data_IF_229551234307
#
_entry.id   IF_229551234307
#
_cell.length_a   1.000
_cell.length_b   1.000
_cell.length_c   1.000
_cell.angle_alpha   90.00
_cell.angle_beta   90.00
_cell.angle_gamma   90.00
#
_symmetry.space_group_name_H-M   'P 1'
#
loop_
_entity.id
_entity.type
_entity.pdbx_description
1 polymer ?
#
# COMPACT_ATOMS: atom_id res chain seq x y z
N UNK A 1 23.51 -14.24 -15.43
CA UNK A 1 23.17 -14.58 -15.12
C UNK A 1 21.82 -16.12 -15.29
N UNK A 2 21.72 -16.75 -14.60
CA UNK A 2 21.11 -18.17 -14.78
C UNK A 2 20.17 -18.11 -14.57
N UNK A 3 18.94 -18.58 -15.23
CA UNK A 3 17.73 -18.79 -14.72
C UNK A 3 17.12 -19.33 -13.45
N UNK A 4 18.20 -19.83 -12.42
CA UNK A 4 18.22 -20.45 -11.31
C UNK A 4 18.25 -19.56 -10.20
N UNK A 5 18.51 -18.25 -10.77
CA UNK A 5 18.30 -17.49 -9.93
C UNK A 5 17.37 -16.30 -10.02
N UNK A 6 16.59 -16.54 -11.25
CA UNK A 6 15.50 -15.72 -11.14
C UNK A 6 14.24 -16.48 -10.16
N UNK A 7 14.13 -17.81 -10.40
CA UNK A 7 13.09 -18.44 -9.54
C UNK A 7 13.49 -18.50 -7.88
N UNK A 8 14.49 -18.17 -7.57
CA UNK A 8 14.63 -18.16 -6.32
C UNK A 8 14.50 -16.86 -5.57
N UNK A 9 14.58 -16.01 -6.27
CA UNK A 9 13.77 -14.55 -6.08
C UNK A 9 11.65 -14.22 -6.38
N UNK A 10 11.71 -15.26 -6.85
CA UNK A 10 10.27 -15.04 -6.82
C UNK A 10 9.34 -16.01 -5.79
N UNK A 11 9.99 -16.59 -5.23
CA UNK A 11 10.07 -17.25 -3.41
C UNK A 11 9.91 -17.00 -2.67
N UNK A 12 10.54 -16.26 -2.08
CA UNK A 12 10.94 -15.35 -0.93
C UNK A 12 10.00 -14.31 -0.67
N UNK A 13 8.94 -13.67 -1.02
CA UNK A 13 8.15 -12.42 -1.33
C UNK A 13 6.64 -12.68 -0.91
N UNK A 14 6.04 -14.27 -0.13
CA UNK A 14 5.14 -14.50 0.54
C UNK A 14 5.65 -14.38 1.94
N UNK A 15 4.59 -13.44 2.45
CA UNK A 15 4.20 -13.24 3.64
C UNK A 15 3.12 -13.98 4.15
N UNK A 16 3.52 -15.09 4.72
CA UNK A 16 2.53 -16.02 6.15
C UNK A 16 1.48 -15.36 6.35
N UNK A 17 0.57 -15.90 6.18
CA UNK A 17 -0.97 -15.49 6.84
C UNK A 17 -1.38 -16.58 7.61
N UNK A 18 -1.41 -16.02 8.87
CA UNK A 18 -2.24 -17.40 10.36
C UNK A 18 -1.92 -16.44 11.42
N UNK A 19 -2.52 -16.02 12.39
CA UNK A 19 -3.96 -16.24 12.94
C UNK A 19 -4.54 -15.36 13.65
N UNK A 20 -6.14 -14.87 13.87
CA UNK A 20 -7.02 -15.05 14.62
C UNK A 20 -7.27 -14.07 14.93
N UNK A 21 -9.19 -13.31 15.11
CA UNK A 21 -9.91 -14.37 15.23
C UNK A 21 -11.49 -13.56 15.79
N UNK A 22 -12.38 -13.90 15.15
CA UNK A 22 -13.93 -13.32 15.49
C UNK A 22 -14.77 -14.41 15.93
N UNK A 23 -14.81 -14.17 17.04
CA UNK A 23 -16.17 -14.85 17.86
C UNK A 23 -17.06 -14.33 17.78
N UNK A 24 -18.50 -14.76 17.31
CA UNK A 24 -19.89 -14.85 17.78
C UNK A 24 -20.83 -14.54 17.23
N UNK A 25 -20.93 -15.94 16.31
CA UNK A 25 -22.25 -16.40 15.94
C UNK A 25 -22.54 -17.51 16.46
N UNK A 26 -23.98 -17.44 17.58
CA UNK A 26 -24.46 -18.97 17.53
C UNK A 26 -25.48 -19.17 17.18
N UNK A 27 -25.59 -20.46 16.10
CA UNK A 27 -26.84 -20.97 15.95
C UNK A 27 -26.22 -22.36 16.13
N UNK A 28 -26.84 -23.11 16.60
CA UNK A 28 -27.66 -24.60 16.64
C UNK A 28 -25.98 -25.60 15.81
N UNK A 29 -25.55 -26.52 17.04
CA UNK A 29 -25.10 -27.66 16.41
C UNK A 29 -25.76 -29.09 16.51
N UNK A 30 -26.24 -29.57 15.83
CA UNK A 30 -26.25 -31.49 16.21
C UNK A 30 -25.12 -31.84 16.82
N UNK A 31 -25.23 -33.29 17.45
CA UNK A 31 -24.44 -33.85 18.11
C UNK A 31 -23.83 -34.75 17.27
N UNK A 32 -21.74 -34.37 17.42
CA UNK A 32 -21.67 -35.52 16.94
C UNK A 32 -20.41 -35.79 17.34
N UNK A 33 -20.84 -36.76 18.38
CA UNK A 33 -19.47 -37.52 18.79
C UNK A 33 -19.31 -39.04 17.90
N UNK A 34 -18.08 -38.34 17.21
CA UNK A 34 -17.10 -39.74 16.68
C UNK A 34 -16.32 -39.60 15.24
N UNK A 35 -15.75 -38.38 15.72
CA UNK A 35 -14.40 -38.83 14.53
C UNK A 35 -13.19 -38.62 15.17
N UNK A 36 -12.80 -39.81 15.05
CA UNK A 36 -11.07 -39.97 15.25
C UNK A 36 -10.44 -38.95 14.41
N UNK A 37 -9.48 -38.79 14.68
CA UNK A 37 -8.23 -38.06 14.42
C UNK A 37 -7.27 -38.76 13.21
N UNK A 38 -7.75 -38.57 12.24
CA UNK A 38 -6.12 -39.36 10.91
C UNK A 38 -5.00 -39.20 11.09
N UNK A 39 -3.81 -40.00 11.62
CA UNK A 39 -2.64 -39.62 11.50
C UNK A 39 -2.35 -39.20 10.33
N UNK A 40 -1.29 -37.88 10.38
CA UNK A 40 -1.17 -37.40 8.99
C UNK A 40 0.52 -38.13 8.71
N UNK A 41 0.80 -39.09 7.64
CA UNK A 41 2.17 -39.11 7.63
C UNK A 41 2.35 -38.65 6.54
N UNK A 42 4.01 -38.62 6.66
CA UNK A 42 4.69 -37.76 6.07
C UNK A 42 4.62 -38.17 4.28
N UNK A 43 4.71 -37.04 3.75
CA UNK A 43 4.76 -37.67 2.12
C UNK A 43 6.42 -37.93 1.76
N UNK A 44 7.05 -38.88 1.40
CA UNK A 44 8.40 -39.31 0.91
C UNK A 44 8.98 -38.25 -0.15
N UNK A 45 10.19 -38.10 -0.11
CA UNK A 45 10.62 -36.84 -0.56
C UNK A 45 10.83 -37.02 -1.84
N UNK A 46 11.21 -38.20 -2.04
CA UNK A 46 11.30 -38.89 -3.61
C UNK A 46 10.08 -39.28 -4.45
N UNK A 47 8.69 -38.63 -3.52
CA UNK A 47 7.43 -38.42 -4.84
C UNK A 47 7.70 -36.54 -5.93
N UNK A 48 8.43 -36.05 -5.12
CA UNK A 48 8.65 -34.43 -5.49
C UNK A 48 9.64 -34.75 -6.22
N UNK A 49 10.86 -35.42 -6.65
CA UNK A 49 11.30 -35.54 -7.76
C UNK A 49 10.75 -36.62 -8.56
N UNK A 50 10.53 -37.57 -8.68
CA UNK A 50 8.91 -38.20 -9.65
C UNK A 50 8.25 -37.03 -10.43
N UNK A 51 7.54 -35.87 -9.34
CA UNK A 51 6.71 -35.01 -10.08
C UNK A 51 7.27 -34.23 -11.18
N UNK A 52 8.08 -33.57 -10.76
CA UNK A 52 9.53 -32.99 -11.81
C UNK A 52 9.75 -33.34 -12.85
N UNK A 53 10.31 -34.69 -12.63
CA UNK A 53 10.87 -35.43 -14.08
C UNK A 53 9.56 -35.44 -15.07
N UNK A 54 8.49 -36.29 -14.28
CA UNK A 54 6.51 -36.00 -15.30
C UNK A 54 6.45 -35.07 -16.11
N UNK A 55 6.43 -33.49 -14.80
CA UNK A 55 6.43 -32.09 -15.68
C UNK A 55 7.53 -32.37 -16.43
N UNK A 56 8.45 -32.26 -16.37
CA UNK A 56 9.56 -31.13 -17.23
C UNK A 56 9.44 -32.66 -18.74
N UNK A 57 9.28 -34.02 -18.71
CA UNK A 57 8.93 -34.70 -19.89
C UNK A 57 7.81 -34.25 -20.59
N UNK A 58 6.08 -33.66 -19.95
CA UNK A 58 5.22 -33.25 -20.21
C UNK A 58 5.55 -31.67 -20.78
N UNK A 59 6.23 -30.96 -20.45
CA UNK A 59 6.31 -29.58 -21.01
C UNK A 59 6.95 -29.74 -22.27
N UNK A 60 8.57 -30.82 -22.20
CA UNK A 60 9.10 -31.08 -23.27
C UNK A 60 8.56 -31.39 -24.23
N UNK A 61 7.92 -32.28 -24.20
CA UNK A 61 6.52 -32.97 -24.84
C UNK A 61 5.86 -31.69 -25.53
N UNK A 62 4.74 -31.06 -24.78
CA UNK A 62 4.03 -30.14 -25.23
C UNK A 62 4.83 -28.67 -26.28
N UNK A 63 5.89 -28.85 -26.03
CA UNK A 63 6.59 -27.56 -27.42
C UNK A 63 7.06 -28.18 -28.66
N UNK A 64 6.98 -29.39 -28.55
CA UNK A 64 7.54 -30.12 -29.61
C UNK A 64 6.28 -30.98 -30.44
N UNK A 65 5.05 -30.58 -29.93
CA UNK A 65 4.14 -31.42 -30.37
C UNK A 65 3.02 -30.65 -31.70
N UNK A 66 3.30 -28.98 -31.67
CA UNK A 66 2.58 -28.16 -32.47
C UNK A 66 3.26 -27.94 -33.84
N UNK A 67 4.04 -29.52 -34.62
CA UNK A 67 4.06 -28.57 -35.98
C UNK A 67 4.63 -30.34 -36.83
N UNK A 68 3.20 -30.53 -37.42
CA UNK A 68 3.72 -31.29 -38.20
C UNK A 68 2.72 -31.79 -38.84
N UNK A 69 2.28 -31.35 -40.14
CA UNK A 69 2.11 -32.39 -41.34
C UNK A 69 0.79 -31.47 -41.95
N UNK A 70 -0.20 -30.70 -41.67
CA UNK A 70 -1.34 -30.10 -42.84
C UNK A 70 -1.09 -29.03 -42.97
N UNK A 71 -0.15 -28.51 -43.28
CA UNK A 71 0.37 -26.71 -43.85
C UNK A 71 1.66 -26.89 -45.30
N UNK A 72 1.94 -28.37 -45.00
CA UNK A 72 3.34 -28.63 -45.98
C UNK A 72 2.75 -28.53 -47.56
N UNK A 73 1.01 -28.18 -48.03
CA UNK A 73 1.11 -28.04 -49.35
C UNK A 73 0.59 -26.53 -50.08
N UNK A 74 0.75 -25.59 -49.51
CA UNK A 74 -0.21 -24.15 -49.24
C UNK A 74 0.79 -23.00 -49.39
N UNK A 75 1.86 -22.89 -48.94
CA UNK A 75 2.29 -21.42 -49.29
C UNK A 75 4.49 -21.74 -49.77
N UNK A 76 4.17 -21.83 -50.75
CA UNK A 76 5.34 -20.86 -51.91
C UNK A 76 4.90 -19.51 -51.85
N UNK A 77 5.26 -18.44 -51.14
CA UNK A 77 4.98 -17.32 -51.00
C UNK A 77 5.10 -16.53 -49.76
N UNK A 78 6.26 -15.72 -49.86
CA UNK A 78 6.46 -14.44 -49.05
C UNK A 78 7.17 -14.68 -47.45
N UNK A 79 8.71 -14.02 -47.58
CA UNK A 79 9.62 -13.99 -46.69
C UNK A 79 9.85 -12.15 -46.75
N UNK A 80 9.23 -11.72 -45.99
CA UNK A 80 9.28 -9.98 -45.84
C UNK A 80 9.25 -10.05 -44.18
N UNK A 81 8.08 -10.59 -43.51
CA UNK A 81 7.87 -10.07 -42.62
C UNK A 81 8.35 -10.43 -41.39
N UNK A 82 9.07 -11.18 -40.79
CA UNK A 82 9.49 -11.54 -39.77
C UNK A 82 10.90 -10.78 -39.12
N UNK A 83 11.53 -9.66 -39.86
CA UNK A 83 12.52 -9.03 -39.60
C UNK A 83 11.49 -7.19 -39.08
N UNK A 84 10.19 -7.63 -39.15
CA UNK A 84 9.73 -5.93 -38.37
C UNK A 84 9.28 -6.00 -37.23
N UNK A 85 8.91 -8.12 -36.62
CA UNK A 85 8.53 -7.79 -34.83
C UNK A 85 9.82 -8.33 -33.93
N UNK A 86 10.36 -7.54 -34.69
CA UNK A 86 11.98 -7.61 -33.18
C UNK A 86 12.13 -6.06 -32.91
N UNK A 87 11.50 -5.33 -33.67
CA UNK A 87 12.35 -3.85 -33.07
C UNK A 87 10.89 -3.36 -32.57
N UNK A 88 9.65 -3.50 -31.71
CA UNK A 88 8.60 -2.92 -31.69
C UNK A 88 8.76 -3.00 -29.71
N UNK A 89 9.82 -3.31 -29.74
CA UNK A 89 9.66 -3.50 -28.18
C UNK A 89 10.51 -2.50 -27.43
N UNK A 90 11.26 -1.80 -28.33
CA UNK A 90 12.03 -0.32 -27.83
C UNK A 90 11.28 0.80 -27.44
N UNK A 91 10.14 0.76 -28.40
CA UNK A 91 9.75 2.12 -28.61
C UNK A 91 8.51 2.69 -27.91
N UNK A 92 8.39 1.57 -26.72
CA UNK A 92 7.20 2.15 -25.97
C UNK A 92 7.09 2.99 -24.73
N UNK A 93 8.45 3.45 -24.14
CA UNK A 93 8.47 3.82 -23.60
C UNK A 93 8.59 5.84 -23.37
N UNK A 94 8.98 5.97 -24.85
CA UNK A 94 9.11 7.49 -24.79
C UNK A 94 7.39 8.25 -25.00
N UNK A 95 6.53 7.43 -25.00
CA UNK A 95 5.23 7.41 -25.09
C UNK A 95 4.30 7.61 -23.40
N UNK A 96 4.98 7.36 -22.67
CA UNK A 96 4.57 7.39 -21.03
C UNK A 96 3.84 8.73 -20.90
N UNK A 97 2.83 9.23 -21.26
CA UNK A 97 1.86 10.02 -20.88
C UNK A 97 2.08 10.14 -19.03
N UNK A 98 2.25 11.55 -18.43
CA UNK A 98 2.61 11.14 -17.25
C UNK A 98 1.23 11.17 -16.39
N UNK A 99 1.22 10.99 -14.86
CA UNK A 99 0.26 10.59 -14.65
C UNK A 99 -0.39 12.02 -13.11
N UNK A 100 -1.23 11.84 -12.91
CA UNK A 100 -1.84 12.28 -11.79
C UNK A 100 -1.71 11.56 -10.68
N UNK A 101 -1.94 11.81 -9.37
CA UNK A 101 -1.80 11.43 -7.95
C UNK A 101 -3.89 11.50 -7.96
N UNK A 102 -4.48 10.15 -7.62
CA UNK A 102 -6.01 10.09 -7.60
C UNK A 102 -6.58 9.89 -6.25
N UNK A 103 -5.48 9.33 -5.25
CA UNK A 103 -5.68 8.96 -3.93
C UNK A 103 -4.81 9.43 -2.58
N UNK A 104 -3.64 9.41 -2.89
CA UNK A 104 -2.65 9.82 -1.85
C UNK A 104 -1.60 11.27 -2.17
N UNK A 105 -1.77 11.96 -1.14
CA UNK A 105 -0.80 12.95 -1.30
C UNK A 105 0.27 13.17 -0.15
N UNK A 106 0.35 11.54 0.13
CA UNK A 106 1.85 11.67 0.99
C UNK A 106 3.02 11.67 -0.41
N UNK A 107 3.72 12.32 -0.08
CA UNK A 107 5.08 12.60 -0.72
C UNK A 107 6.19 11.51 -0.15
N UNK A 108 6.71 10.43 -0.90
CA UNK A 108 8.30 10.51 -0.45
C UNK A 108 9.08 11.20 -0.90
N UNK A 109 10.03 11.26 0.08
CA UNK A 109 11.48 12.05 -0.48
C UNK A 109 12.52 10.82 -0.10
N UNK A 110 13.13 10.56 -1.22
CA UNK A 110 14.08 9.46 -0.95
C UNK A 110 15.53 10.33 -1.05
N UNK A 111 16.47 9.53 -0.46
CA UNK A 111 17.30 9.65 -0.05
C UNK A 111 18.85 9.77 -1.04
N UNK A 112 18.55 8.51 -2.13
CA UNK A 112 18.79 8.55 -3.66
C UNK A 112 17.80 8.24 -4.87
N UNK A 113 18.33 7.68 -6.09
CA UNK A 113 17.17 7.90 -7.00
C UNK A 113 17.07 5.90 -7.38
N UNK A 114 16.34 5.75 -5.71
CA UNK A 114 16.22 4.07 -5.89
C UNK A 114 15.14 4.06 -4.57
N UNK A 115 14.13 3.28 -4.81
CA UNK A 115 13.03 2.44 -4.60
C UNK A 115 13.14 1.64 -3.07
N UNK A 116 14.72 1.40 -3.12
CA UNK A 116 14.84 0.60 -1.38
C UNK A 116 15.86 1.45 -0.96
N UNK A 117 15.80 3.20 -1.18
CA UNK A 117 16.40 4.17 -0.42
C UNK A 117 15.94 4.19 0.80
N UNK A 118 16.90 5.16 1.94
CA UNK A 118 15.86 5.44 2.93
C UNK A 118 15.07 6.69 2.52
N UNK A 119 13.68 6.54 2.86
CA UNK A 119 12.37 7.58 2.32
C UNK A 119 11.57 8.45 3.75
N UNK A 120 11.72 9.72 3.77
CA UNK A 120 11.16 10.30 4.40
C UNK A 120 9.45 10.49 3.80
N UNK A 121 8.53 9.99 4.78
CA UNK A 121 7.18 10.47 4.02
C UNK A 121 6.65 11.52 4.84
N UNK A 122 5.93 12.79 3.69
CA UNK A 122 5.64 13.92 4.43
C UNK A 122 3.75 14.16 3.79
N UNK A 123 3.08 14.21 4.82
CA UNK A 123 1.77 14.66 4.42
C UNK A 123 1.83 15.94 3.82
N UNK A 124 1.99 16.04 2.65
CA UNK A 124 2.27 17.16 1.41
C UNK A 124 1.13 18.13 1.19
N UNK A 125 -0.19 17.21 1.84
CA UNK A 125 -1.62 18.11 1.30
C UNK A 125 -1.77 19.17 -0.14
N UNK A 126 -1.71 20.32 0.07
CA UNK A 126 -1.60 20.86 -1.55
C UNK A 126 -0.59 21.65 -2.22
N UNK A 127 0.81 21.15 -1.18
CA UNK A 127 2.04 21.94 -1.80
C UNK A 127 2.74 21.57 -2.83
N UNK A 128 3.65 22.12 -3.50
CA UNK A 128 4.30 21.59 -4.18
C UNK A 128 5.48 20.53 -3.77
N UNK A 129 5.28 18.62 -4.39
CA UNK A 129 6.52 17.80 -3.57
C UNK A 129 7.58 18.32 -3.67
N UNK A 130 7.99 19.04 -5.11
CA UNK A 130 9.47 19.33 -5.17
C UNK A 130 9.97 19.88 -4.11
N UNK A 131 9.33 20.99 -4.09
CA UNK A 131 9.64 21.98 -2.95
C UNK A 131 10.29 21.52 -1.27
N UNK A 132 8.65 20.60 -0.76
CA UNK A 132 9.14 19.71 0.18
C UNK A 132 10.13 19.29 0.63
N UNK A 133 10.38 18.67 -0.60
CA UNK A 133 11.82 17.54 -0.42
C UNK A 133 12.84 17.99 -0.85
N UNK A 134 12.96 18.83 -1.30
CA UNK A 134 14.10 20.38 -1.59
C UNK A 134 14.70 20.51 0.03
N UNK A 135 13.89 20.80 1.09
CA UNK A 135 13.71 21.83 2.73
C UNK A 135 13.94 20.73 3.18
N UNK A 136 13.35 19.25 2.90
CA UNK A 136 14.06 18.54 3.72
C UNK A 136 15.76 17.51 3.87
N UNK A 137 15.69 17.89 2.25
CA UNK A 137 17.46 17.17 1.42
C UNK A 137 18.54 18.39 2.03
N UNK A 138 17.84 19.35 2.60
CA UNK A 138 18.67 21.06 2.24
C UNK A 138 19.30 20.34 4.45
N UNK A 139 18.51 20.20 4.61
CA UNK A 139 17.96 19.56 6.46
C UNK A 139 19.38 18.40 6.81
N UNK A 140 18.67 17.78 5.93
CA UNK A 140 19.67 16.58 6.10
C UNK A 140 20.94 16.18 5.24
N UNK A 141 21.49 16.88 5.05
CA UNK A 141 22.30 16.95 4.21
C UNK A 141 22.67 16.15 2.78
N UNK A 142 21.55 16.14 1.94
CA UNK A 142 21.27 15.14 0.70
C UNK A 142 21.78 16.02 -0.20
N UNK A 143 22.64 15.66 -1.28
CA UNK A 143 23.31 16.46 -2.20
C UNK A 143 21.99 16.47 -3.40
N UNK A 144 21.83 17.65 -3.69
CA UNK A 144 20.72 16.98 -5.32
C UNK A 144 21.92 17.73 -6.43
N UNK A 145 21.53 16.60 -7.92
CA UNK A 145 21.99 16.18 -8.30
C UNK A 145 21.22 16.48 -9.88
N UNK A 146 21.35 17.89 -10.55
CA UNK A 146 21.09 18.27 -11.31
C UNK A 146 19.22 19.01 -11.10
N UNK A 147 18.96 18.28 -10.65
CA UNK A 147 17.49 19.28 -9.90
C UNK A 147 16.57 17.79 -9.40
N UNK A 148 15.36 18.29 -9.29
CA UNK A 148 14.39 17.10 -8.31
C UNK A 148 13.92 16.47 -9.48
N UNK A 149 13.38 15.43 -9.32
CA UNK A 149 12.58 14.80 -10.24
C UNK A 149 11.29 14.17 -9.37
N UNK A 150 10.15 14.35 -9.32
CA UNK A 150 8.91 13.84 -8.85
C UNK A 150 8.21 12.89 -9.83
N UNK A 151 8.26 11.45 -9.53
CA UNK A 151 7.58 10.57 -10.04
C UNK A 151 5.87 9.73 -9.31
N UNK A 152 4.96 9.57 -9.83
CA UNK A 152 4.16 8.63 -9.57
C UNK A 152 4.13 7.48 -9.46
N UNK A 153 4.38 6.42 -8.01
CA UNK A 153 4.47 5.43 -8.24
C UNK A 153 3.41 4.27 -8.93
N UNK A 154 3.17 3.35 -8.97
CA UNK A 154 2.35 1.98 -9.50
C UNK A 154 1.44 2.12 -8.79
N UNK A 155 1.87 2.21 -7.06
CA UNK A 155 0.31 2.40 -6.11
C UNK A 155 -0.18 3.68 -5.86
N UNK A 156 -0.13 4.40 -6.66
CA UNK A 156 -0.66 6.12 -6.69
C UNK A 156 -0.04 7.24 -5.73
N UNK A 157 1.17 6.60 -4.98
CA UNK A 157 1.72 7.54 -4.17
C UNK A 157 2.68 8.45 -5.55
N UNK A 158 3.36 9.68 -4.25
CA UNK A 158 4.27 10.88 -4.99
C UNK A 158 5.60 10.53 -4.61
N UNK A 159 6.08 10.12 -5.61
CA UNK A 159 8.01 10.01 -5.03
C UNK A 159 8.98 11.12 -5.55
N UNK A 160 9.20 11.61 -4.85
CA UNK A 160 9.93 12.08 -5.34
C UNK A 160 11.84 12.44 -4.54
N UNK A 161 12.70 12.42 -5.83
CA UNK A 161 14.35 11.43 -6.03
C UNK A 161 14.88 13.22 -6.40
N UNK A 162 16.29 13.35 -5.29
CA UNK A 162 17.72 14.14 -5.90
C UNK A 162 18.16 14.46 -6.99
N UNK A 163 17.65 13.74 -8.07
CA UNK A 163 18.21 13.67 -9.61
C UNK A 163 16.94 13.68 -10.48
N UNK A 164 17.58 14.57 -11.60
CA UNK A 164 16.48 15.25 -12.58
C UNK A 164 15.81 13.92 -13.49
N UNK A 165 16.55 13.19 -13.71
CA UNK A 165 16.13 11.86 -14.74
C UNK A 165 15.76 10.36 -13.90
N UNK A 166 15.34 10.83 -12.62
CA UNK A 166 15.47 9.46 -11.33
C UNK A 166 13.74 8.79 -12.17
N UNK A 167 12.52 9.47 -12.57
CA UNK A 167 11.96 8.78 -12.94
C UNK A 167 11.84 7.47 -14.54
N UNK A 168 12.85 8.29 -14.93
CA UNK A 168 13.51 7.31 -16.26
C UNK A 168 13.92 6.29 -16.03
N UNK A 169 15.14 6.81 -15.35
CA UNK A 169 15.66 5.63 -14.61
C UNK A 169 14.96 4.67 -13.90
N UNK A 170 14.21 5.06 -13.19
CA UNK A 170 13.38 3.78 -12.24
C UNK A 170 12.34 3.13 -13.05
N UNK A 171 12.20 3.63 -14.42
CA UNK A 171 10.85 3.47 -15.20
C UNK A 171 9.30 3.99 -14.41
N UNK A 172 9.43 5.04 -13.83
CA UNK A 172 8.23 5.24 -13.08
C UNK A 172 7.19 6.22 -13.79
N UNK A 173 6.44 6.94 -13.77
CA UNK A 173 5.79 7.81 -15.06
C UNK A 173 6.26 9.29 -13.25
N UNK A 174 6.34 10.88 -14.99
CA UNK A 174 6.53 11.75 -14.33
C UNK A 174 5.06 11.74 -13.98
N UNK A 175 5.28 12.84 -12.53
CA UNK A 175 3.91 13.37 -12.03
C UNK A 175 3.85 14.77 -12.22
N UNK A 176 2.46 14.58 -12.88
CA UNK A 176 1.65 15.65 -13.27
C UNK A 176 1.03 16.69 -12.80
N UNK A 177 0.67 15.99 -11.40
CA UNK A 177 -0.56 16.70 -10.61
C UNK A 177 -1.23 15.99 -9.97
N UNK A 178 -2.23 16.58 -8.64
CA UNK A 178 -3.31 16.10 -8.18
C UNK A 178 -4.46 16.21 -8.77
N UNK A 179 -5.13 15.11 -9.10
CA UNK A 179 -6.49 14.71 -9.46
C UNK A 179 -7.36 15.99 -9.21
N UNK A 180 -8.49 16.10 -9.43
CA UNK A 180 -9.58 17.64 -8.43
C UNK A 180 -9.85 16.83 -7.18
N UNK A 181 -10.12 15.02 -7.56
CA UNK A 181 -10.56 14.27 -6.61
C UNK A 181 -9.55 14.56 -5.72
N UNK A 182 -8.50 14.13 -5.79
CA UNK A 182 -7.60 14.31 -4.42
C UNK A 182 -7.74 15.72 -3.76
N UNK A 183 -7.49 16.61 -4.24
CA UNK A 183 -7.77 18.08 -4.46
C UNK A 183 -8.99 18.23 -3.11
N UNK A 184 -9.76 18.07 -4.08
CA UNK A 184 -11.00 18.27 -2.80
C UNK A 184 -11.26 17.33 -1.21
N UNK A 185 -10.55 15.73 -1.53
CA UNK A 185 -10.12 15.18 -0.17
C UNK A 185 -9.09 16.01 0.62
N UNK A 186 -8.03 16.30 0.05
CA UNK A 186 -7.03 17.23 0.48
C UNK A 186 -7.74 18.22 1.90
N UNK A 187 -8.50 19.41 1.10
CA UNK A 187 -9.33 19.64 1.63
C UNK A 187 -10.11 19.76 2.81
N UNK A 188 -11.05 18.73 2.44
CA UNK A 188 -11.58 17.74 3.56
C UNK A 188 -10.96 17.14 4.86
N UNK A 189 -9.70 16.64 4.66
CA UNK A 189 -8.91 16.13 5.43
C UNK A 189 -8.48 17.13 6.35
N UNK A 190 -8.16 18.69 5.72
CA UNK A 190 -7.52 19.60 6.90
C UNK A 190 -8.87 19.94 7.68
N UNK A 191 -9.76 20.50 6.68
CA UNK A 191 -11.35 21.07 7.64
C UNK A 191 -11.09 20.00 8.70
N UNK A 192 -11.56 18.74 8.46
CA UNK A 192 -11.54 17.68 9.08
C UNK A 192 -10.73 17.21 10.48
N UNK A 193 -9.56 17.73 10.11
CA UNK A 193 -8.35 17.01 11.51
C UNK A 193 -8.83 18.70 12.20
N UNK A 194 -8.81 19.79 11.27
CA UNK A 194 -9.01 20.90 12.38
C UNK A 194 -10.20 21.01 13.89
N UNK A 195 -11.26 20.35 12.60
CA UNK A 195 -12.90 20.59 13.50
C UNK A 195 -12.59 19.45 14.84
N UNK A 196 -11.81 18.06 14.68
CA UNK A 196 -11.51 17.38 15.44
C UNK A 196 -10.54 18.11 16.50
N UNK A 197 -9.31 18.71 16.07
CA UNK A 197 -8.21 18.99 16.94
C UNK A 197 -8.72 20.40 17.91
N UNK A 198 -9.71 20.95 17.33
CA UNK A 198 -10.61 21.82 18.25
C UNK A 198 -11.70 21.64 19.00
N UNK A 199 -12.33 20.11 18.31
CA UNK A 199 -13.43 19.74 19.04
C UNK A 199 -13.57 19.46 20.80
N UNK A 200 -14.26 20.32 21.71
CA UNK A 200 -14.01 19.87 23.26
C UNK A 200 -15.27 19.24 23.56
N UNK A 201 -15.32 17.58 22.86
CA UNK A 201 -16.26 16.52 23.12
C UNK A 201 -17.83 17.18 22.59
N UNK A 202 -18.13 17.04 21.50
CA UNK A 202 -19.32 17.67 20.92
C UNK A 202 -19.84 16.30 21.31
N UNK A 203 -21.13 16.11 21.60
CA UNK A 203 -22.19 14.82 21.28
C UNK A 203 -21.59 14.12 19.83
N UNK A 204 -22.00 12.73 19.74
CA UNK A 204 -21.24 11.79 19.09
C UNK A 204 -21.81 12.30 17.09
N UNK A 205 -23.65 12.44 17.58
CA UNK A 205 -23.95 12.22 16.32
C UNK A 205 -24.03 13.97 15.67
N UNK A 206 -23.58 15.24 16.57
CA UNK A 206 -23.45 16.03 15.44
C UNK A 206 -22.15 16.08 14.96
N UNK A 207 -20.90 15.76 15.66
CA UNK A 207 -19.74 15.30 15.21
C UNK A 207 -19.75 14.84 13.71
N UNK A 208 -20.52 13.06 13.46
CA UNK A 208 -20.90 12.63 12.16
C UNK A 208 -21.56 13.35 11.24
N UNK A 209 -22.62 14.03 11.64
CA UNK A 209 -23.27 14.92 10.61
C UNK A 209 -22.45 16.38 10.44
N UNK A 210 -20.99 16.75 11.03
CA UNK A 210 -20.63 17.90 10.67
C UNK A 210 -19.65 17.47 9.55
N UNK A 211 -18.76 15.74 9.42
CA UNK A 211 -18.33 15.42 8.40
C UNK A 211 -18.82 14.69 7.48
N UNK A 212 -20.10 14.15 8.13
CA UNK A 212 -20.77 14.22 6.47
C UNK A 212 -21.14 15.38 5.60
N UNK A 213 -21.92 15.89 6.23
CA UNK A 213 -21.77 17.60 5.43
C UNK A 213 -20.30 17.89 5.08
N UNK A 214 -19.54 17.63 5.62
CA UNK A 214 -18.16 18.08 4.59
C UNK A 214 -17.92 17.28 3.71
N UNK A 215 -18.47 15.74 3.71
CA UNK A 215 -17.90 15.08 2.42
C UNK A 215 -19.00 15.36 1.29
N UNK A 216 -20.56 15.97 1.56
CA UNK A 216 -21.28 15.87 0.82
C UNK A 216 -20.97 17.05 -0.16
N UNK A 217 -20.66 18.32 1.26
CA UNK A 217 -20.48 19.89 0.41
C UNK A 217 -19.11 19.27 -1.12
N UNK A 218 -18.28 18.83 -0.64
CA UNK A 218 -17.07 18.36 -1.29
C UNK A 218 -17.15 17.32 -2.28
N UNK A 219 -18.54 16.87 -2.55
CA UNK A 219 -18.76 16.18 -3.62
C UNK A 219 -18.06 14.70 -3.60
N UNK A 220 -17.87 14.23 -2.34
CA UNK A 220 -17.29 12.66 -1.52
C UNK A 220 -18.24 11.87 -1.39
N UNK A 221 -19.38 12.28 -1.51
CA UNK A 221 -20.87 11.36 -1.29
C UNK A 221 -20.43 9.47 -1.04
N UNK A 222 -20.10 9.31 -2.10
CA UNK A 222 -19.03 7.99 -1.93
C UNK A 222 -18.20 7.57 -0.96
N UNK A 223 -17.68 8.58 0.26
CA UNK A 223 -16.98 8.49 1.42
C UNK A 223 -18.18 7.53 2.54
N UNK A 224 -17.66 6.80 2.93
CA UNK A 224 -17.87 6.12 4.61
C UNK A 224 -17.59 7.03 5.79
N UNK A 225 -18.00 6.84 6.55
CA UNK A 225 -17.55 7.18 7.94
C UNK A 225 -17.99 5.80 9.23
N UNK A 226 -16.91 5.51 9.62
CA UNK A 226 -16.96 4.24 10.79
C UNK A 226 -16.71 5.20 12.16
N UNK A 227 -17.65 5.64 12.79
CA UNK A 227 -17.85 5.84 14.30
C UNK A 227 -17.81 5.13 15.14
N UNK A 228 -17.20 3.79 14.98
CA UNK A 228 -17.26 2.82 16.07
C UNK A 228 -15.96 2.68 17.29
N UNK A 229 -14.98 3.65 16.84
CA UNK A 229 -14.08 4.40 17.76
C UNK A 229 -14.48 5.37 18.29
N UNK A 230 -15.42 6.08 18.36
CA UNK A 230 -16.16 7.05 19.24
C UNK A 230 -15.92 6.51 20.82
N UNK A 231 -15.06 7.57 21.55
CA UNK A 231 -14.97 6.82 22.55
C UNK A 231 -15.28 8.10 24.01
N UNK A 232 -16.08 8.00 24.81
CA UNK A 232 -15.77 9.24 25.82
C UNK A 232 -14.51 9.48 26.54
N UNK A 233 -15.21 11.29 26.47
CA UNK A 233 -12.86 11.82 27.07
C UNK A 233 -12.68 11.34 28.22
N UNK A 234 -11.30 10.85 27.84
CA UNK A 234 -10.37 10.58 28.66
C UNK A 234 -9.61 11.28 29.96
N UNK A 235 -9.83 12.64 28.89
CA UNK A 235 -9.16 13.43 30.20
C UNK A 235 -9.84 14.93 30.24
N UNK A 236 -9.77 15.68 31.09
CA UNK A 236 -9.85 17.03 30.72
C UNK A 236 -9.00 17.82 29.58
N UNK A 237 -9.76 18.82 28.65
CA UNK A 237 -9.21 18.78 27.76
C UNK A 237 -8.12 18.81 26.56
N UNK A 238 -8.61 17.51 26.52
CA UNK A 238 -8.15 16.66 25.40
C UNK A 238 -9.34 16.29 24.37
N UNK A 239 -9.19 16.15 22.94
CA UNK A 239 -10.51 15.71 22.07
C UNK A 239 -10.82 14.42 22.33
N UNK A 240 -12.11 14.41 22.18
CA UNK A 240 -12.23 13.17 22.62
C UNK A 240 -12.06 12.03 21.44
N UNK A 241 -12.02 12.38 20.14
CA UNK A 241 -11.96 11.43 18.94
C UNK A 241 -10.64 12.49 18.27
N UNK A 242 -10.05 11.04 17.23
CA UNK A 242 -9.17 11.33 16.38
C UNK A 242 -9.85 10.88 15.25
N UNK A 243 -9.06 11.21 13.88
CA UNK A 243 -9.73 10.72 12.44
C UNK A 243 -8.43 9.79 11.78
N UNK A 244 -8.58 8.62 11.17
CA UNK A 244 -7.41 8.01 10.57
C UNK A 244 -8.52 7.71 9.09
N UNK A 245 -7.89 8.05 8.00
CA UNK A 245 -8.28 7.66 6.43
C UNK A 245 -7.94 6.50 5.65
N UNK A 246 -9.07 5.60 5.84
CA UNK A 246 -8.65 5.08 4.85
C UNK A 246 -9.55 4.95 3.09
N UNK A 247 -8.07 5.60 2.53
CA UNK A 247 -8.35 6.21 1.32
C UNK A 247 -8.49 5.03 0.24
N UNK A 248 -8.11 3.48 0.14
CA UNK A 248 -8.81 2.76 -0.57
C UNK A 248 -9.93 1.93 -0.11
N UNK A 249 -9.96 2.28 1.03
CA UNK A 249 -11.99 1.90 0.64
C UNK A 249 -13.26 3.42 1.03
N UNK A 250 -12.57 4.21 0.97
CA UNK A 250 -13.39 5.55 0.99
C UNK A 250 -13.84 5.73 1.92
N UNK A 251 -13.25 5.01 3.49
CA UNK A 251 -13.77 5.28 4.74
C UNK A 251 -12.80 6.13 5.92
N UNK A 252 -13.65 7.48 6.32
CA UNK A 252 -13.61 8.34 7.33
C UNK A 252 -13.43 7.07 8.90
N UNK A 253 -12.42 6.82 9.30
CA UNK A 253 -12.55 6.01 10.94
C UNK A 253 -12.38 6.79 11.68
N UNK A 254 -13.39 7.49 12.78
CA UNK A 254 -13.55 8.42 13.81
C UNK A 254 -13.09 6.99 14.71
N UNK A 255 -11.28 7.54 15.37
CA UNK A 255 -11.03 6.58 16.30
C UNK A 255 -10.48 7.44 18.04
N UNK A 256 -10.07 6.37 19.09
CA UNK A 256 -10.14 7.66 20.34
C UNK A 256 -9.00 7.96 20.25
N UNK A 257 -9.32 9.42 20.91
CA UNK A 257 -7.69 9.90 21.29
C UNK A 257 -7.29 9.21 21.98
N UNK A 258 -5.78 8.99 21.68
CA UNK A 258 -5.08 7.94 22.17
C UNK A 258 -4.40 9.45 23.32
N UNK A 259 -4.63 9.70 23.95
CA UNK A 259 -3.88 11.10 25.34
C UNK A 259 -3.00 9.82 25.80
N UNK A 260 -1.72 10.18 25.82
CA UNK A 260 -0.43 9.73 26.39
C UNK A 260 -0.91 9.14 28.06
N UNK A 261 -0.38 8.26 28.68
CA UNK A 261 -0.80 8.28 30.05
C UNK A 261 -0.83 9.55 30.60
N UNK A 262 -1.74 9.74 31.47
CA UNK A 262 -0.60 10.71 32.75
C UNK A 262 0.29 10.62 33.48
N UNK A 263 1.82 11.19 33.31
CA UNK A 263 2.75 10.95 34.58
C UNK A 263 2.65 10.45 35.38
N UNK A 264 1.49 10.94 36.20
CA UNK A 264 1.68 11.02 37.19
C UNK A 264 1.71 9.74 38.38
N UNK A 265 1.94 8.24 37.78
CA UNK A 265 1.80 6.83 38.53
C UNK A 265 3.31 6.76 38.58
N UNK A 266 3.72 7.53 38.91
CA UNK A 266 5.11 7.63 40.02
C UNK A 266 4.76 6.31 40.88
N UNK A 267 5.64 5.06 40.77
CA UNK A 267 5.09 4.35 41.93
C UNK A 267 5.20 4.74 43.54
N UNK A 268 4.26 5.41 44.12
CA UNK A 268 4.34 5.41 45.58
C UNK A 268 5.36 5.05 46.10
N UNK A 269 5.92 5.59 47.62
CA UNK A 269 6.94 5.36 48.03
C UNK A 269 6.95 3.79 48.98
N UNK A 270 8.15 2.97 48.64
CA UNK A 270 8.06 2.27 49.73
C UNK A 270 7.83 2.76 51.05
N UNK A 271 6.80 2.50 51.68
CA UNK A 271 6.97 2.50 53.34
C UNK A 271 7.61 2.01 54.24
N UNK A 272 8.78 1.70 54.77
CA UNK A 272 9.91 1.66 55.66
C UNK A 272 8.32 1.35 56.64
N UNK A 273 8.58 0.00 57.12
CA UNK A 273 8.02 -0.52 58.73
C UNK A 273 9.27 0.11 59.67
N UNK A 274 9.13 1.05 60.36
CA UNK A 274 9.14 0.92 61.98
C UNK A 274 8.46 0.47 62.67
N UNK A 275 9.00 -0.81 63.20
CA UNK A 275 8.35 -1.53 64.39
C UNK A 275 9.30 -1.70 65.64
N UNK A 276 9.00 -1.95 66.52
CA UNK A 276 9.26 -1.16 67.93
C UNK A 276 10.86 -1.59 68.78
#
# INVERSE_FOLDING_TARGET
>A
MTLRQKIRVALSKWPNRRFIGVRGWSREMPDMRGLDCVPHRPLPANRLEQRQELLERHVAASIRSRKTSWWRRKSIGIPAVTVAAACVVAAGWGLQNGGEAEGSLAVGCYSTPSLQSDTAVFDNGQKDPATTCRDYWQRSGIIIDGGVAVCLRRDGGIAAFPVKNACETLELKPFLGVSEKAARFAEFKEEAVQLFAADRCRPRGELIAALRQMLDDLGLLGWSIDDSGYSQPRAQGLPCASLAFDHKRSVVNVVPFAGLPPSDEAPGGSGLPTGP
#
